data_IF_829864581402
#
_entry.id   IF_829864581402
#
_cell.length_a   1.000
_cell.length_b   1.000
_cell.length_c   1.000
_cell.angle_alpha   90.00
_cell.angle_beta   90.00
_cell.angle_gamma   90.00
#
_symmetry.space_group_name_H-M   'P 1'
#
loop_
_entity.id
_entity.type
_entity.pdbx_description
1 polymer ?
#
# COMPACT_ATOMS: atom_id res chain seq x y z
N UNK A 1 -3.13 -12.53 5.77
CA UNK A 1 -4.33 -11.55 5.19
C UNK A 1 -5.81 -10.90 5.80
N UNK A 2 -6.04 -9.87 6.18
CA UNK A 2 -7.58 -10.41 6.89
C UNK A 2 -8.82 -10.80 6.34
N UNK A 3 -8.62 -10.90 4.48
CA UNK A 3 -9.83 -11.50 4.36
C UNK A 3 -9.70 -12.89 3.25
N UNK A 4 -10.51 -13.43 3.29
CA UNK A 4 -10.14 -14.99 2.53
C UNK A 4 -11.72 -15.44 1.96
N UNK A 5 -11.46 -16.58 1.23
CA UNK A 5 -12.92 -16.67 0.56
C UNK A 5 -13.69 -17.50 1.47
N UNK A 6 -13.58 -18.11 2.96
CA UNK A 6 -14.26 -18.44 4.17
C UNK A 6 -14.75 -16.85 4.83
N UNK A 7 -13.88 -15.74 4.54
CA UNK A 7 -13.61 -14.81 5.40
C UNK A 7 -13.95 -13.44 4.95
N UNK A 8 -14.76 -13.35 3.92
CA UNK A 8 -14.76 -12.27 2.87
C UNK A 8 -15.38 -10.79 3.50
N UNK A 9 -14.84 -9.70 3.12
CA UNK A 9 -15.31 -8.38 3.60
C UNK A 9 -16.73 -7.77 4.04
N UNK A 10 -17.15 -7.13 4.53
CA UNK A 10 -18.80 -7.15 4.86
C UNK A 10 -19.24 -6.65 3.31
N UNK A 11 -20.74 -7.14 3.62
CA UNK A 11 -21.76 -6.89 2.21
C UNK A 11 -22.76 -5.97 2.75
N UNK A 12 -22.47 -4.98 2.01
CA UNK A 12 -23.84 -3.72 1.80
C UNK A 12 -23.74 -3.65 0.19
N UNK A 13 -25.20 -4.55 -0.57
CA UNK A 13 -25.14 -4.70 -1.87
C UNK A 13 -26.13 -3.13 -2.09
N UNK A 14 -25.60 -2.66 -3.08
CA UNK A 14 -26.47 -1.30 -3.90
C UNK A 14 -27.23 -1.56 -4.30
N UNK A 15 -28.41 -2.43 -4.29
CA UNK A 15 -28.99 -3.22 -5.36
C UNK A 15 -29.94 -2.11 -5.99
N UNK A 16 -30.58 -0.93 -4.94
CA UNK A 16 -31.76 0.22 -5.75
C UNK A 16 -30.43 1.09 -6.56
N UNK A 17 -29.23 1.26 -6.80
CA UNK A 17 -28.80 2.41 -7.35
C UNK A 17 -28.81 1.96 -9.06
N UNK A 18 -28.75 3.20 -9.69
CA UNK A 18 -28.93 2.50 -11.27
C UNK A 18 -27.55 2.21 -11.92
N UNK A 19 -26.44 1.78 -10.80
CA UNK A 19 -25.61 1.61 -11.83
C UNK A 19 -25.86 -0.63 -11.46
N UNK A 20 -26.07 -0.39 -10.39
CA UNK A 20 -26.76 -2.22 -10.08
C UNK A 20 -27.20 -2.64 -11.02
N UNK A 21 -28.40 -1.84 -11.34
CA UNK A 21 -30.20 -2.20 -12.20
C UNK A 21 -29.04 -2.07 -13.77
N UNK A 22 -28.18 -1.70 -13.86
CA UNK A 22 -27.63 -1.25 -15.34
C UNK A 22 -27.05 -2.17 -16.23
N UNK A 23 -25.94 -2.51 -15.41
CA UNK A 23 -24.96 -3.54 -15.51
C UNK A 23 -24.63 -4.52 -15.50
N UNK A 24 -24.30 -5.55 -16.48
CA UNK A 24 -24.03 -6.93 -16.40
C UNK A 24 -22.60 -7.21 -15.42
N UNK A 25 -22.25 -8.62 -15.95
CA UNK A 25 -20.75 -8.95 -15.24
C UNK A 25 -19.70 -9.02 -17.03
N UNK A 26 -18.24 -8.61 -16.29
CA UNK A 26 -17.50 -8.05 -16.94
C UNK A 26 -16.40 -9.62 -16.95
N UNK A 27 -15.37 -9.77 -17.76
CA UNK A 27 -14.06 -10.61 -17.16
C UNK A 27 -13.47 -9.41 -16.47
N UNK A 28 -12.93 -10.20 -15.07
CA UNK A 28 -11.95 -9.04 -14.05
C UNK A 28 -11.10 -9.52 -14.72
N UNK A 29 -9.80 -8.49 -15.07
CA UNK A 29 -8.38 -8.33 -15.57
C UNK A 29 -7.52 -7.65 -14.46
N UNK A 30 -7.90 -6.97 -13.76
CA UNK A 30 -6.85 -6.58 -12.29
C UNK A 30 -7.68 -5.47 -11.40
N UNK A 31 -7.57 -4.62 -10.64
CA UNK A 31 -7.87 -3.83 -9.66
C UNK A 31 -7.61 -2.44 -9.81
N UNK A 32 -9.05 -1.24 -9.83
CA UNK A 32 -7.84 0.18 -9.70
C UNK A 32 -8.85 0.70 -8.65
N UNK A 33 -7.74 1.24 -8.20
CA UNK A 33 -7.64 2.58 -6.90
C UNK A 33 -8.40 3.69 -6.96
N UNK A 34 -9.42 4.05 -6.68
CA UNK A 34 -9.62 5.23 -6.27
C UNK A 34 -9.71 5.69 -4.72
N UNK A 35 -10.12 7.20 -4.78
CA UNK A 35 -9.96 7.93 -3.46
C UNK A 35 -11.15 9.10 -3.59
N UNK A 36 -12.36 8.98 -2.90
CA UNK A 36 -13.89 9.77 -2.73
C UNK A 36 -13.30 11.12 -2.83
N UNK A 37 -12.40 11.44 -3.26
CA UNK A 37 -12.37 13.04 -3.34
C UNK A 37 -12.93 14.09 -2.66
N UNK A 38 -13.42 13.19 -0.90
CA UNK A 38 -14.72 14.43 -0.01
C UNK A 38 -13.81 14.23 1.24
N UNK A 39 -13.36 14.97 2.31
CA UNK A 39 -13.03 14.87 3.17
C UNK A 39 -14.20 14.69 4.57
N UNK A 40 -14.36 12.93 4.04
CA UNK A 40 -15.08 12.30 5.17
C UNK A 40 -14.24 11.36 5.17
N UNK A 41 -14.25 10.51 6.29
CA UNK A 41 -13.61 8.96 7.10
C UNK A 41 -14.41 8.01 6.64
N UNK A 42 -16.02 8.16 7.08
CA UNK A 42 -17.13 7.17 6.74
C UNK A 42 -17.74 6.77 5.64
N UNK A 43 -17.80 5.64 5.84
CA UNK A 43 -18.33 4.58 4.78
C UNK A 43 -19.87 5.14 4.49
N UNK A 44 -20.68 5.56 5.80
CA UNK A 44 -21.73 5.79 5.63
C UNK A 44 -22.25 7.16 4.83
N UNK A 45 -21.19 7.73 4.12
CA UNK A 45 -21.91 8.38 3.31
C UNK A 45 -22.12 8.03 1.70
N UNK A 46 -21.36 7.09 2.07
CA UNK A 46 -21.48 6.67 0.37
C UNK A 46 -22.29 5.02 0.42
N UNK A 47 -21.88 4.12 1.14
CA UNK A 47 -22.83 2.99 1.80
C UNK A 47 -24.27 3.11 3.02
N UNK A 48 -25.11 3.08 2.06
CA UNK A 48 -27.09 2.13 2.70
C UNK A 48 -27.65 0.71 2.15
N UNK A 49 -27.74 0.50 3.28
CA UNK A 49 -28.77 -0.76 2.73
C UNK A 49 -29.39 -0.59 1.81
N UNK A 50 -29.98 -1.43 1.33
CA UNK A 50 -31.34 -1.60 0.60
C UNK A 50 -32.37 -1.27 1.58
N UNK A 51 -33.45 -0.35 1.00
CA UNK A 51 -34.01 0.10 1.79
C UNK A 51 -35.36 -0.96 2.98
N UNK A 52 -35.86 -2.43 2.13
CA UNK A 52 -36.39 -3.34 2.34
C UNK A 52 -35.62 -4.16 2.79
N UNK A 53 -34.24 -4.39 3.01
CA UNK A 53 -33.24 -5.41 3.60
C UNK A 53 -33.25 -5.73 4.91
N UNK A 54 -33.94 -7.05 4.80
CA UNK A 54 -34.19 -7.55 5.85
C UNK A 54 -32.81 -7.65 6.90
N UNK A 55 -32.13 -7.26 7.03
CA UNK A 55 -30.81 -6.58 8.07
C UNK A 55 -30.84 -5.87 7.92
N UNK A 56 -31.51 -4.79 7.38
CA UNK A 56 -30.94 -3.51 7.53
C UNK A 56 -30.73 -2.97 8.75
N UNK A 57 -31.59 -2.97 9.75
CA UNK A 57 -30.99 -2.07 11.12
C UNK A 57 -29.59 -2.83 11.95
N UNK A 58 -29.37 -3.96 11.41
CA UNK A 58 -27.95 -4.24 11.76
C UNK A 58 -26.74 -4.10 10.88
N UNK A 59 -27.23 -3.73 9.83
CA UNK A 59 -26.12 -3.22 8.71
C UNK A 59 -26.36 -1.76 9.24
N UNK A 60 -27.06 -1.18 9.59
CA UNK A 60 -26.77 0.93 10.22
C UNK A 60 -26.23 0.94 11.41
N UNK A 61 -26.33 -0.35 12.34
CA UNK A 61 -25.66 -0.13 13.68
C UNK A 61 -24.11 -0.18 12.75
N UNK A 62 -23.74 -1.03 12.09
CA UNK A 62 -22.24 -1.12 11.43
C UNK A 62 -21.80 -0.12 10.82
N UNK A 63 -22.42 0.47 9.25
CA UNK A 63 -21.68 1.17 8.96
C UNK A 63 -22.01 2.84 9.66
N UNK A 64 -23.44 3.20 10.19
CA UNK A 64 -23.89 4.45 10.17
C UNK A 64 -25.23 4.89 9.34
N UNK A 65 -25.66 5.76 10.14
CA UNK A 65 -26.96 6.67 8.93
C UNK A 65 -26.34 7.96 8.31
N UNK A 66 -26.89 7.61 7.03
CA UNK A 66 -26.08 8.71 6.25
C UNK A 66 -27.40 9.72 6.10
N UNK A 67 -27.47 11.01 7.39
CA UNK A 67 -28.00 12.13 7.33
C UNK A 67 -28.64 12.91 5.92
N UNK A 68 -27.52 13.02 5.35
CA UNK A 68 -28.07 13.55 3.78
C UNK A 68 -28.41 13.17 3.09
N UNK A 69 -28.52 11.81 3.20
CA UNK A 69 -29.63 11.08 1.77
C UNK A 69 -28.45 11.39 0.49
N UNK A 70 -27.34 11.26 1.10
CA UNK A 70 -26.62 11.48 -0.54
C UNK A 70 -25.07 9.84 -0.68
N UNK A 71 -25.95 8.90 -0.61
CA UNK A 71 -25.17 7.70 -0.82
C UNK A 71 -25.61 7.30 -2.13
N UNK A 72 -24.65 6.32 -2.13
CA UNK A 72 -24.55 5.74 -3.94
C UNK A 72 -25.84 4.68 -4.17
N UNK A 73 -26.72 4.19 -3.04
CA UNK A 73 -27.85 3.05 -3.13
C UNK A 73 -29.16 3.60 -3.82
N UNK A 74 -28.67 4.82 -4.90
CA UNK A 74 -30.10 5.60 -5.31
C UNK A 74 -29.70 5.43 -7.09
N UNK A 75 -31.01 5.94 -7.71
CA UNK A 75 -31.24 6.18 -9.09
C UNK A 75 -30.11 7.14 -9.57
N UNK A 76 -30.33 8.62 -8.85
CA UNK A 76 -30.01 9.36 -9.20
C UNK A 76 -28.22 9.92 -9.50
N UNK A 77 -27.98 8.57 -8.88
CA UNK A 77 -26.38 8.21 -9.13
C UNK A 77 -25.49 8.04 -9.92
N UNK A 78 -25.23 8.52 -10.80
CA UNK A 78 -24.22 7.90 -12.49
C UNK A 78 -22.88 7.43 -12.25
N UNK A 79 -22.86 6.76 -11.34
CA UNK A 79 -21.24 6.71 -10.34
C UNK A 79 -21.98 4.76 -9.68
N UNK A 80 -20.63 3.95 -9.76
CA UNK A 80 -20.40 2.43 -9.30
C UNK A 80 -19.07 2.05 -9.42
N UNK A 81 -18.66 1.27 -7.70
CA UNK A 81 -17.81 0.54 -7.39
C UNK A 81 -18.13 -0.66 -7.16
N UNK A 82 -17.28 -1.65 -6.69
CA UNK A 82 -17.18 -2.73 -5.85
C UNK A 82 -17.28 -2.89 -4.60
N UNK A 83 -16.64 -2.19 -4.01
CA UNK A 83 -16.21 -2.04 -2.49
C UNK A 83 -15.72 -0.20 -1.83
N UNK A 84 -16.34 0.25 -0.85
CA UNK A 84 -15.63 1.28 -0.51
C UNK A 84 -14.29 1.06 1.46
N UNK A 85 -13.73 1.33 1.03
CA UNK A 85 -12.70 1.40 2.62
C UNK A 85 -13.03 2.60 3.28
N UNK A 86 -12.97 2.22 4.47
CA UNK A 86 -12.92 3.60 5.22
C UNK A 86 -13.81 3.18 6.92
N UNK A 87 -14.32 4.44 7.73
CA UNK A 87 -14.05 4.13 8.86
C UNK A 87 -16.12 3.58 9.28
N UNK A 88 -16.32 2.36 9.64
CA UNK A 88 -17.44 2.04 9.96
C UNK A 88 -17.99 3.08 11.31
N UNK A 89 -18.93 2.90 11.87
CA UNK A 89 -19.78 3.82 12.82
C UNK A 89 -18.94 3.69 14.17
N UNK A 90 -18.15 2.64 14.59
CA UNK A 90 -17.48 2.84 15.46
C UNK A 90 -16.13 2.99 15.65
N UNK A 91 -15.86 3.77 14.10
CA UNK A 91 -14.14 4.23 14.14
C UNK A 91 -13.32 3.36 13.22
N UNK A 92 -13.45 2.34 13.50
CA UNK A 92 -12.73 1.43 13.06
C UNK A 92 -12.52 0.85 11.18
N UNK A 93 -11.34 0.79 11.04
CA UNK A 93 -11.84 1.00 9.31
C UNK A 93 -11.80 -0.36 9.19
N UNK A 94 -12.65 -0.50 7.87
CA UNK A 94 -12.63 -1.92 6.82
C UNK A 94 -13.41 -1.41 5.87
N UNK A 95 -13.15 -2.68 5.20
CA UNK A 95 -13.88 -2.62 3.92
C UNK A 95 -15.53 -3.01 3.82
N UNK A 96 -16.27 -2.93 3.06
CA UNK A 96 -17.74 -2.86 2.73
C UNK A 96 -17.89 -3.14 1.30
N UNK A 97 -17.79 -4.42 0.68
CA UNK A 97 -18.43 -4.96 -0.63
C UNK A 97 -20.04 -4.22 -0.87
N UNK A 98 -19.98 -3.43 -2.22
CA UNK A 98 -21.22 -3.01 -2.29
C UNK A 98 -21.98 -3.48 -3.53
N UNK A 99 -21.18 -4.44 -4.15
CA UNK A 99 -21.57 -5.43 -5.33
C UNK A 99 -20.95 -6.51 -5.78
N UNK A 100 -21.51 -7.04 -6.80
CA UNK A 100 -19.78 -8.40 -7.22
C UNK A 100 -19.12 -8.35 -8.11
N UNK A 101 -17.82 -8.63 -7.44
CA UNK A 101 -16.48 -8.31 -7.99
C UNK A 101 -16.55 -8.08 -9.43
N UNK A 102 -17.17 -9.31 -10.26
CA UNK A 102 -16.98 -9.14 -11.72
C UNK A 102 -18.30 -8.30 -12.68
N UNK A 103 -18.39 -7.75 -11.60
CA UNK A 103 -19.89 -6.50 -12.43
C UNK A 103 -19.39 -5.28 -13.22
N UNK A 104 -20.22 -4.90 -14.29
CA UNK A 104 -18.94 -4.04 -14.17
C UNK A 104 -18.94 -2.77 -14.21
N UNK A 105 -18.07 -2.00 -13.74
CA UNK A 105 -18.10 -0.57 -13.00
C UNK A 105 -18.49 0.35 -13.82
N UNK A 106 -18.55 1.52 -13.11
CA UNK A 106 -18.75 2.80 -13.59
C UNK A 106 -18.30 4.04 -12.88
N UNK A 107 -16.72 3.76 -12.26
CA UNK A 107 -16.44 4.55 -11.16
C UNK A 107 -15.13 4.91 -12.32
N UNK A 108 -14.27 4.93 -13.16
CA UNK A 108 -13.32 5.74 -13.63
C UNK A 108 -13.47 6.37 -15.30
N UNK A 109 -14.61 6.64 -15.76
CA UNK A 109 -15.54 6.80 -17.15
C UNK A 109 -14.50 6.40 -17.95
N UNK A 110 -14.23 6.75 -19.43
CA UNK A 110 -13.74 6.20 -20.38
C UNK A 110 -12.81 7.16 -21.15
N UNK A 111 -11.95 6.84 -21.59
CA UNK A 111 -10.83 7.83 -22.62
C UNK A 111 -10.72 7.38 -23.83
N UNK A 112 -9.62 7.40 -24.85
CA UNK A 112 -9.44 7.04 -26.21
C UNK A 112 -9.00 5.74 -26.87
N UNK A 113 -8.61 5.13 -25.36
CA UNK A 113 -8.16 3.43 -25.99
C UNK A 113 -9.14 2.80 -25.02
N UNK A 114 -10.49 3.41 -24.61
CA UNK A 114 -11.71 2.73 -24.26
C UNK A 114 -12.02 2.56 -22.79
N UNK A 115 -11.85 1.83 -21.68
CA UNK A 115 -12.10 2.07 -20.15
C UNK A 115 -12.26 0.73 -19.18
N UNK A 116 -11.40 1.62 -18.21
CA UNK A 116 -10.83 0.23 -17.19
C UNK A 116 -12.18 -0.37 -16.54
N UNK A 117 -13.40 0.44 -17.25
CA UNK A 117 -14.79 -0.42 -16.43
C UNK A 117 -14.99 -1.84 -16.85
N UNK A 118 -14.60 -1.83 -17.64
CA UNK A 118 -14.72 -3.12 -18.67
C UNK A 118 -14.12 -4.55 -18.08
N UNK A 119 -13.18 -4.58 -16.93
CA UNK A 119 -12.45 -5.48 -16.16
C UNK A 119 -11.64 -4.86 -14.99
N UNK A 120 -11.69 -3.83 -14.67
CA UNK A 120 -10.88 -3.69 -13.30
C UNK A 120 -12.00 -3.66 -12.20
N UNK A 121 -12.08 -4.64 -11.25
CA UNK A 121 -12.32 -4.51 -9.78
C UNK A 121 -12.07 -2.84 -9.52
N UNK A 122 -13.03 -1.94 -9.20
CA UNK A 122 -12.68 -0.54 -8.47
C UNK A 122 -13.50 -0.45 -7.14
N UNK A 123 -12.60 0.12 -6.81
CA UNK A 123 -13.20 0.31 -5.13
C UNK A 123 -12.50 1.72 -4.56
N UNK A 124 -13.15 2.18 -3.51
CA UNK A 124 -13.09 3.60 -3.47
C UNK A 124 -12.46 3.95 -1.52
N UNK A 125 -11.38 4.45 -1.54
CA UNK A 125 -10.79 5.09 -0.25
C UNK A 125 -10.93 6.13 0.04
N UNK A 126 -12.00 6.27 1.44
CA UNK A 126 -12.47 7.38 2.15
C UNK A 126 -11.60 8.22 2.46
N UNK A 127 -11.79 9.22 2.14
CA UNK A 127 -10.66 10.15 2.42
C UNK A 127 -10.75 11.32 3.83
N UNK A 128 -9.96 11.67 4.37
CA UNK A 128 -9.99 12.48 6.00
C UNK A 128 -9.36 13.57 5.69
N UNK A 129 -9.71 14.20 4.28
CA UNK A 129 -8.82 15.75 3.99
C UNK A 129 -7.28 15.33 4.29
N UNK A 130 -6.72 13.97 3.24
CA UNK A 130 -5.41 13.91 3.31
C UNK A 130 -4.06 14.10 4.05
N UNK A 131 -4.54 14.22 5.23
CA UNK A 131 -3.33 15.21 5.95
C UNK A 131 -3.19 14.32 7.34
N UNK A 132 -3.99 13.04 7.95
CA UNK A 132 -3.67 12.06 8.99
C UNK A 132 -2.84 10.67 8.50
N UNK A 133 -1.55 10.74 8.98
CA UNK A 133 -0.73 10.04 8.72
C UNK A 133 -1.18 8.74 9.26
N UNK A 134 -1.90 8.86 10.27
CA UNK A 134 -2.10 7.83 11.51
C UNK A 134 -3.93 6.54 10.47
N UNK A 135 -4.79 7.98 10.16
CA UNK A 135 -5.73 6.85 9.07
C UNK A 135 -5.29 6.35 8.11
N UNK A 136 -4.28 7.35 6.86
CA UNK A 136 -3.58 6.78 6.25
C UNK A 136 -3.23 5.46 6.45
N UNK A 137 -2.57 5.51 7.13
CA UNK A 137 -1.62 4.08 7.43
C UNK A 137 -3.10 2.97 7.38
N UNK A 138 -4.60 3.33 8.24
CA UNK A 138 -5.39 2.35 8.42
C UNK A 138 -5.71 1.66 7.14
N UNK A 139 -5.67 2.87 6.38
CA UNK A 139 -6.71 2.71 4.97
C UNK A 139 -6.00 1.93 3.83
N UNK A 140 -4.68 2.61 3.79
CA UNK A 140 -3.39 1.97 3.55
C UNK A 140 -3.78 0.81 3.70
N UNK A 141 -3.01 0.08 4.77
CA UNK A 141 -3.28 -1.74 4.45
C UNK A 141 -4.40 -2.11 4.46
N UNK A 142 -5.73 -1.90 4.98
CA UNK A 142 -7.17 -2.28 4.51
C UNK A 142 -7.33 -2.16 3.02
N UNK A 143 -6.57 -1.44 2.41
CA UNK A 143 -6.70 -1.29 0.92
C UNK A 143 -6.22 -2.57 0.53
N UNK A 144 -4.92 -3.06 0.66
CA UNK A 144 -3.59 -3.55 0.61
C UNK A 144 -3.89 -5.26 0.68
N UNK A 145 -4.65 -5.44 1.44
CA UNK A 145 -5.19 -6.90 2.46
C UNK A 145 -6.31 -6.74 1.19
N UNK A 146 -7.48 -6.07 0.69
CA UNK A 146 -8.52 -6.21 -0.27
C UNK A 146 -8.23 -6.43 -1.47
N UNK A 147 -6.91 -5.68 -1.69
CA UNK A 147 -6.70 -5.85 -3.20
C UNK A 147 -5.73 -7.25 -3.17
N UNK A 148 -5.15 -7.56 -2.05
CA UNK A 148 -4.39 -9.29 -2.40
C UNK A 148 -5.60 -10.31 -2.27
N UNK A 149 -6.65 -10.05 -1.17
CA UNK A 149 -7.58 -10.39 -1.30
C UNK A 149 -8.57 -11.17 -2.73
N UNK A 150 -8.45 -10.12 -3.58
CA UNK A 150 -8.90 -9.96 -4.82
C UNK A 150 -8.10 -10.90 -5.83
N UNK A 151 -7.28 -11.03 -5.55
CA UNK A 151 -5.97 -11.13 -6.44
C UNK A 151 -5.59 -12.93 -6.50
N UNK A 152 -6.22 -12.93 -5.11
CA UNK A 152 -5.75 -14.66 -4.30
C UNK A 152 -7.38 -14.73 -5.16
N UNK A 153 -8.56 -14.64 -4.89
CA UNK A 153 -9.89 -15.12 -5.79
C UNK A 153 -10.24 -14.95 -7.03
N UNK A 154 -9.04 -14.14 -7.72
CA UNK A 154 -9.18 -13.89 -9.41
C UNK A 154 -8.06 -14.52 -9.81
N UNK A 155 -6.86 -14.94 -9.60
CA UNK A 155 -5.61 -15.73 -10.04
C UNK A 155 -4.50 -14.48 -10.72
N UNK A 156 -4.97 -13.23 -9.93
CA UNK A 156 -4.31 -12.27 -10.51
C UNK A 156 -2.48 -12.05 -9.49
N UNK A 157 -1.47 -11.71 -10.68
CA UNK A 157 -0.56 -11.33 -10.72
C UNK A 157 -0.37 -10.15 -10.09
N UNK A 158 0.04 -9.49 -9.04
CA UNK A 158 -0.48 -8.32 -8.45
C UNK A 158 0.90 -7.28 -8.72
N UNK A 159 1.69 -7.87 -9.74
CA UNK A 159 2.86 -7.22 -10.61
C UNK A 159 3.03 -6.94 -11.82
N UNK A 160 2.09 -8.19 -12.17
CA UNK A 160 1.57 -8.23 -13.75
C UNK A 160 1.14 -7.53 -14.62
N UNK A 161 0.55 -7.46 -15.73
CA UNK A 161 0.21 -6.77 -16.81
C UNK A 161 -0.27 -6.80 -18.17
N UNK A 162 -1.70 -6.31 -17.80
CA UNK A 162 -2.78 -6.94 -18.90
C UNK A 162 -2.79 -6.51 -20.56
N UNK A 163 -2.26 -6.99 -21.66
CA UNK A 163 -2.47 -6.10 -22.87
C UNK A 163 -4.13 -5.59 -23.12
N UNK A 164 -4.22 -4.61 -23.09
CA UNK A 164 -6.30 -4.31 -23.52
C UNK A 164 -6.45 -3.04 -24.71
N UNK A 165 -6.91 -2.73 -25.31
CA UNK A 165 -7.11 -2.39 -26.24
C UNK A 165 -5.76 -1.60 -26.58
N UNK A 166 -4.25 -2.59 -27.11
CA UNK A 166 -3.44 -2.08 -27.79
C UNK A 166 -2.92 -1.45 -26.60
N UNK A 167 -2.94 -1.39 -25.54
CA UNK A 167 -2.03 -0.77 -23.92
C UNK A 167 -1.87 -1.69 -22.94
N UNK A 168 -0.26 -1.73 -22.24
CA UNK A 168 -0.38 -2.30 -21.55
C UNK A 168 -0.12 -1.28 -20.34
N UNK A 169 -1.15 -2.63 -19.34
CA UNK A 169 -2.03 -1.64 -18.43
C UNK A 169 -1.47 -2.51 -17.08
N UNK A 170 -1.12 -1.94 -16.11
CA UNK A 170 -1.03 -2.78 -15.19
C UNK A 170 -2.14 -3.69 -14.41
N UNK A 171 -1.87 -4.61 -13.56
CA UNK A 171 -3.09 -5.73 -12.86
C UNK A 171 -3.95 -4.80 -11.88
N UNK A 172 -3.18 -3.93 -11.12
CA UNK A 172 -3.23 -3.42 -9.82
C UNK A 172 -3.07 -1.37 -10.63
N UNK A 173 -3.93 -0.61 -10.85
CA UNK A 173 -4.03 0.91 -10.71
C UNK A 173 -4.66 1.64 -10.53
N UNK A 174 -3.94 2.43 -10.36
CA UNK A 174 -5.25 4.11 -9.97
C UNK A 174 -6.02 4.92 -10.83
N UNK A 175 -6.92 5.50 -10.41
CA UNK A 175 -7.78 6.33 -11.89
C UNK A 175 -6.71 7.40 -12.65
N UNK A 176 -5.54 7.80 -12.08
CA UNK A 176 -4.93 8.36 -12.76
C UNK A 176 -4.32 8.07 -13.60
N UNK A 177 -3.57 6.54 -13.26
CA UNK A 177 -3.11 5.97 -14.07
C UNK A 177 -3.85 5.22 -15.08
N UNK A 178 -5.11 5.02 -15.09
CA UNK A 178 -6.32 4.87 -15.99
C UNK A 178 -6.28 5.74 -17.04
N UNK A 179 -6.28 7.36 -16.89
CA UNK A 179 -6.35 8.57 -17.29
C UNK A 179 -5.12 8.50 -18.32
N UNK A 180 -3.78 8.53 -17.54
CA UNK A 180 -2.32 8.14 -18.73
C UNK A 180 -2.57 7.07 -19.40
N UNK A 181 -2.81 6.16 -19.29
CA UNK A 181 -3.38 5.05 -20.47
C UNK A 181 -4.41 5.12 -21.41
N UNK A 182 -5.31 6.20 -21.20
CA UNK A 182 -6.13 6.41 -22.10
C UNK A 182 -7.37 5.92 -22.14
N UNK A 183 -7.61 4.98 -20.42
CA UNK A 183 -8.54 4.15 -20.01
C UNK A 183 -9.41 4.63 -18.98
N UNK A 184 -9.56 6.03 -18.83
CA UNK A 184 -10.57 6.98 -17.85
C UNK A 184 -10.60 8.27 -17.85
N UNK A 185 -11.20 8.76 -17.48
CA UNK A 185 -10.98 10.59 -17.52
C UNK A 185 -9.99 10.98 -16.27
N UNK A 186 -9.62 12.22 -16.39
CA UNK A 186 -8.76 12.88 -15.65
C UNK A 186 -9.03 13.15 -14.18
N UNK A 187 -9.32 12.19 -13.17
CA UNK A 187 -8.99 12.54 -12.04
C UNK A 187 -7.71 12.20 -11.61
N UNK A 188 -7.09 12.95 -10.54
CA UNK A 188 -6.08 12.65 -9.79
C UNK A 188 -5.77 11.71 -8.39
N UNK A 189 -6.77 10.99 -8.54
CA UNK A 189 -6.77 9.76 -7.12
C UNK A 189 -6.11 8.82 -7.67
N UNK A 190 -5.14 7.91 -6.66
CA UNK A 190 -4.58 8.39 -5.46
C UNK A 190 -3.67 9.49 -5.02
N UNK A 191 -3.07 9.94 -6.46
CA UNK A 191 -1.88 10.53 -6.31
C UNK A 191 -1.65 12.11 -5.93
N UNK A 192 -3.50 12.69 -5.63
CA UNK A 192 -2.86 13.50 -4.96
C UNK A 192 -3.06 13.11 -3.24
N UNK A 193 -2.95 11.88 -3.18
CA UNK A 193 -3.08 11.28 -1.66
C UNK A 193 -1.61 10.51 -0.59
N UNK A 194 -1.91 9.67 -1.74
CA UNK A 194 -0.64 8.47 -1.29
C UNK A 194 1.17 8.84 -1.25
N UNK A 195 1.32 10.12 -2.35
CA UNK A 195 2.72 10.79 -2.10
C UNK A 195 3.12 11.52 -1.01
N UNK A 196 1.98 12.35 -0.15
CA UNK A 196 1.74 13.00 1.07
C UNK A 196 2.14 12.05 2.40
N UNK A 197 2.29 10.86 2.25
CA UNK A 197 2.55 9.72 3.38
C UNK A 197 3.67 9.20 2.76
N UNK A 198 4.13 9.31 1.57
CA UNK A 198 5.60 8.72 1.29
C UNK A 198 5.12 7.20 0.75
N UNK A 199 4.29 6.94 0.11
CA UNK A 199 3.46 6.13 -0.91
C UNK A 199 3.38 5.98 -2.09
N UNK A 200 3.72 5.50 -3.19
CA UNK A 200 3.82 4.94 -4.45
C UNK A 200 2.42 3.86 -4.86
N UNK A 201 2.22 3.80 -6.04
CA UNK A 201 1.56 2.55 -6.62
C UNK A 201 1.81 1.42 -7.07
N UNK A 202 3.79 1.98 -7.03
CA UNK A 202 4.69 0.90 -7.31
C UNK A 202 4.76 0.15 -5.19
N UNK A 203 4.86 1.09 -4.65
CA UNK A 203 4.39 0.27 -3.05
C UNK A 203 3.74 -0.70 -3.05
N UNK A 204 2.45 0.08 -3.56
CA UNK A 204 1.14 -0.64 -3.38
C UNK A 204 1.13 -2.06 -3.97
N UNK A 205 1.72 -1.88 -5.14
CA UNK A 205 1.70 -3.33 -5.47
C UNK A 205 2.64 -4.32 -4.89
N UNK A 206 3.77 -3.80 -4.42
CA UNK A 206 5.03 -4.62 -3.70
C UNK A 206 4.29 -5.06 -2.47
N UNK A 207 3.35 -4.15 -1.98
CA UNK A 207 2.82 -4.53 -0.45
C UNK A 207 1.84 -5.62 -0.43
N UNK A 208 1.14 -5.54 -1.69
CA UNK A 208 0.04 -6.42 -2.09
C UNK A 208 0.94 -8.03 -2.32
N UNK A 209 1.79 -7.97 -3.14
CA UNK A 209 2.43 -9.02 -3.29
C UNK A 209 2.89 -9.93 -2.09
N UNK A 210 3.76 -8.75 -1.58
CA UNK A 210 3.92 -9.12 0.28
C UNK A 210 2.74 -9.99 1.13
N UNK A 211 1.64 -9.11 0.83
CA UNK A 211 0.27 -9.41 1.62
C UNK A 211 0.29 -11.24 1.03
N UNK A 212 0.37 -11.16 -0.07
CA UNK A 212 -0.45 -12.82 -0.60
C UNK A 212 0.71 -13.62 -0.32
N UNK A 213 2.09 -13.17 -0.27
CA UNK A 213 3.16 -14.54 0.08
C UNK A 213 2.78 -14.40 1.70
N UNK A 214 2.54 -13.53 2.84
CA UNK A 214 2.02 -14.30 3.96
C UNK A 214 1.05 -15.36 4.48
N UNK A 215 0.57 -15.87 3.47
CA UNK A 215 -0.23 -17.56 3.36
C UNK A 215 0.74 -18.74 3.65
N UNK A 216 2.12 -18.68 3.69
CA UNK A 216 3.47 -19.44 3.82
C UNK A 216 3.31 -18.92 5.37
N UNK A 217 3.79 -19.70 6.29
CA UNK A 217 4.36 -19.50 7.32
C UNK A 217 5.44 -18.82 7.20
N UNK A 218 5.26 -17.55 7.97
CA UNK A 218 6.38 -16.52 7.96
C UNK A 218 7.37 -17.00 8.96
N UNK A 219 8.37 -18.26 8.41
CA UNK A 219 9.40 -18.58 9.80
C UNK A 219 10.62 -17.73 9.83
N UNK A 220 11.13 -18.14 10.79
CA UNK A 220 11.98 -17.06 11.05
C UNK A 220 13.59 -16.72 10.02
N UNK A 221 13.44 -17.89 9.52
CA UNK A 221 14.36 -17.41 8.20
C UNK A 221 13.87 -16.28 7.22
N UNK A 222 12.88 -16.38 6.83
CA UNK A 222 12.48 -15.21 5.94
C UNK A 222 12.08 -13.93 7.13
N UNK A 223 11.72 -14.16 7.86
CA UNK A 223 11.73 -12.70 9.08
C UNK A 223 13.55 -12.24 8.94
N UNK A 224 14.15 -13.34 9.54
CA UNK A 224 16.00 -12.49 9.10
C UNK A 224 16.37 -11.95 8.08
N UNK A 225 15.80 -12.45 7.29
CA UNK A 225 16.31 -12.27 5.77
C UNK A 225 15.70 -10.69 5.13
N UNK A 226 14.57 -10.65 5.49
CA UNK A 226 13.90 -9.12 5.36
C UNK A 226 14.38 -8.23 6.09
N UNK A 227 14.49 -8.69 7.32
CA UNK A 227 15.15 -7.50 8.85
C UNK A 227 16.80 -7.18 8.36
N UNK A 228 17.88 -8.27 7.73
CA UNK A 228 18.76 -7.90 7.20
C UNK A 228 18.28 -7.17 5.96
N UNK A 229 17.37 -6.94 4.59
CA UNK A 229 17.48 -6.48 4.22
C UNK A 229 16.52 -5.10 4.46
N UNK A 230 16.17 -4.85 5.43
CA UNK A 230 15.91 -3.14 5.93
C UNK A 230 16.83 -2.48 6.43
N UNK A 231 17.89 -3.43 7.31
CA UNK A 231 18.69 -2.85 7.94
C UNK A 231 20.05 -2.70 6.92
N UNK A 232 20.19 -3.10 5.88
CA UNK A 232 20.89 -2.61 5.07
C UNK A 232 20.54 -1.41 4.22
N UNK A 233 19.30 -1.36 3.96
CA UNK A 233 18.65 -0.16 3.63
C UNK A 233 19.01 1.05 4.26
N UNK A 234 18.50 0.62 5.71
CA UNK A 234 18.65 1.72 6.91
C UNK A 234 19.99 2.56 6.65
N UNK A 235 21.33 1.22 6.44
CA UNK A 235 22.38 1.90 6.89
C UNK A 235 22.69 2.83 5.73
N UNK A 236 22.39 2.36 4.55
CA UNK A 236 22.52 2.81 2.89
C UNK A 236 22.10 4.82 3.41
N UNK A 237 20.66 4.59 3.76
CA UNK A 237 20.17 6.42 4.58
C UNK A 237 21.13 6.73 5.00
N UNK A 238 21.84 6.04 6.38
CA UNK A 238 22.94 6.49 7.22
C UNK A 238 24.24 7.23 6.33
N UNK A 239 24.44 7.11 5.17
CA UNK A 239 25.19 7.15 4.16
C UNK A 239 25.31 8.35 3.88
N UNK A 240 25.91 9.64 5.03
CA UNK A 240 26.74 10.78 4.54
C UNK A 240 28.21 10.08 3.95
N UNK A 241 27.91 10.44 2.37
CA UNK A 241 29.21 9.90 1.82
C UNK A 241 29.66 11.07 1.25
N UNK A 242 30.41 11.99 2.36
CA UNK A 242 31.45 12.72 2.27
C UNK A 242 32.56 12.64 3.09
N UNK A 243 32.68 11.42 3.52
CA UNK A 243 33.52 10.43 4.35
C UNK A 243 35.34 10.10 3.59
N UNK A 244 35.40 10.53 2.63
CA UNK A 244 36.44 10.30 1.71
C UNK A 244 37.77 11.10 1.95
N UNK A 245 37.87 12.26 1.95
CA UNK A 245 38.57 12.90 1.61
C UNK A 245 39.48 13.73 3.58
N UNK A 246 38.08 13.61 4.34
CA UNK A 246 38.74 14.44 5.44
C UNK A 246 39.21 13.42 6.67
N UNK A 247 39.05 12.07 6.29
CA UNK A 247 39.20 10.42 7.04
C UNK A 247 40.77 10.33 6.34
N UNK A 248 40.62 10.73 5.15
CA UNK A 248 41.61 9.53 4.49
C UNK A 248 42.76 9.02 5.07
N UNK A 249 43.82 9.83 5.48
CA UNK A 249 44.87 10.18 5.87
C UNK A 249 44.61 8.92 7.87
N UNK A 250 43.97 9.32 8.51
CA UNK A 250 43.66 8.27 9.25
C UNK A 250 43.31 6.90 9.10
N UNK A 251 42.80 6.41 8.14
CA UNK A 251 42.16 5.19 7.48
C UNK A 251 43.44 5.09 6.81
N UNK A 252 44.42 5.36 6.17
CA UNK A 252 45.47 4.66 5.73
C UNK A 252 46.29 4.32 6.63
N UNK A 253 46.71 5.53 7.86
CA UNK A 253 47.01 5.11 8.77
C UNK A 253 47.15 3.79 9.70
N UNK A 254 45.44 3.68 9.69
CA UNK A 254 44.97 2.14 10.47
C UNK A 254 45.52 0.91 9.53
N UNK A 255 45.10 0.87 8.09
CA UNK A 255 46.10 -0.07 6.93
C UNK A 255 47.20 -0.02 7.28
N UNK A 256 48.37 0.92 7.17
CA UNK A 256 49.52 0.64 7.06
C UNK A 256 49.87 0.15 8.21
N UNK A 257 49.65 0.08 9.83
CA UNK A 257 49.93 -0.59 10.80
C UNK A 257 49.07 -1.28 10.93
N UNK A 258 48.10 -2.26 10.43
CA UNK A 258 47.08 -3.26 10.46
C UNK A 258 46.41 -3.13 12.08
N UNK A 259 45.77 -1.52 12.07
CA UNK A 259 45.24 -1.99 13.34
C UNK A 259 43.67 -2.51 13.30
N UNK A 260 42.97 -2.55 12.30
CA UNK A 260 41.90 -3.19 12.53
C UNK A 260 41.70 -4.20 11.42
N UNK A 261 41.33 -5.33 11.38
CA UNK A 261 40.72 -6.18 10.52
C UNK A 261 39.32 -6.05 9.66
N UNK A 262 38.37 -5.40 10.69
CA UNK A 262 37.08 -5.50 10.54
C UNK A 262 36.36 -6.57 10.83
N UNK A 263 35.20 -7.24 9.90
CA UNK A 263 34.23 -8.71 9.62
C UNK A 263 34.85 -9.25 9.07
N UNK A 264 34.15 -10.35 8.88
CA UNK A 264 34.51 -11.12 8.18
C UNK A 264 35.18 -10.81 6.49
N UNK A 265 36.45 -11.34 6.19
CA UNK A 265 36.93 -10.74 5.01
C UNK A 265 35.89 -10.78 3.52
N UNK A 266 36.70 -9.58 3.15
CA UNK A 266 35.60 -9.98 1.71
C UNK A 266 35.97 -11.23 0.62
N UNK A 267 35.23 -11.21 -0.34
CA UNK A 267 35.51 -12.34 -0.91
C UNK A 267 36.81 -12.14 -2.24
N UNK A 268 37.69 -11.08 -2.03
CA UNK A 268 38.97 -11.38 -2.31
C UNK A 268 40.31 -11.82 -0.92
N UNK A 269 39.42 -12.11 -0.12
CA UNK A 269 40.28 -12.36 1.27
C UNK A 269 41.10 -11.26 2.09
N UNK A 270 40.37 -10.17 1.38
CA UNK A 270 40.84 -8.75 1.91
C UNK A 270 40.10 -8.69 3.30
N UNK A 271 41.04 -7.77 4.20
CA UNK A 271 40.13 -7.03 5.54
C UNK A 271 39.20 -5.98 4.77
N UNK A 272 38.09 -6.37 5.28
CA UNK A 272 36.67 -5.05 4.95
C UNK A 272 36.78 -4.15 5.85
N UNK A 273 37.69 -4.03 6.87
CA UNK A 273 37.64 -2.54 7.67
C UNK A 273 36.43 -2.49 8.75
N UNK A 274 35.31 -2.52 8.28
CA UNK A 274 34.04 -2.21 8.54
C UNK A 274 34.14 -0.39 8.53
N UNK A 275 34.51 -0.12 7.22
CA UNK A 275 34.76 1.50 7.97
C UNK A 275 33.12 2.26 8.00
N UNK A 276 32.30 1.48 7.63
CA UNK A 276 31.00 2.16 7.89
C UNK A 276 29.91 1.76 8.89
N UNK A 277 31.05 0.63 9.54
CA UNK A 277 29.98 0.34 10.86
C UNK A 277 29.97 1.14 12.03
N UNK A 278 28.77 1.46 12.62
CA UNK A 278 28.65 2.27 13.84
C UNK A 278 29.75 1.92 14.88
N UNK A 279 30.61 2.95 15.64
CA UNK A 279 31.24 2.49 16.89
C UNK A 279 30.25 2.58 18.12
N UNK A 280 30.20 1.94 18.55
CA UNK A 280 29.43 1.73 20.51
C UNK A 280 30.33 2.98 21.35
N UNK A 281 29.10 3.44 22.28
CA UNK A 281 30.53 4.23 22.93
C UNK A 281 31.00 3.28 23.85
N UNK A 282 30.33 2.03 24.23
CA UNK A 282 31.63 1.39 24.90
C UNK A 282 33.18 1.25 24.38
N UNK A 283 33.09 0.72 22.82
CA UNK A 283 34.22 0.49 22.27
C UNK A 283 34.85 2.00 22.10
N UNK A 284 34.28 3.02 21.86
CA UNK A 284 34.68 4.02 21.95
C UNK A 284 35.73 4.62 23.18
N UNK A 285 35.19 4.34 23.90
CA UNK A 285 35.75 4.44 25.31
C UNK A 285 36.60 3.75 25.89
N UNK A 286 36.82 2.81 25.09
CA UNK A 286 38.30 1.86 25.25
C UNK A 286 38.80 2.19 24.86
N UNK A 287 38.83 2.49 23.41
CA UNK A 287 39.93 3.23 22.53
C UNK A 287 40.68 3.96 23.14
N UNK A 288 39.75 5.09 23.54
CA UNK A 288 40.18 6.62 24.18
C UNK A 288 40.97 5.72 25.61
N UNK A 289 40.65 5.11 26.58
CA UNK A 289 41.24 4.59 27.61
C UNK A 289 42.89 4.25 27.37
N UNK A 290 42.74 3.23 26.33
CA UNK A 290 43.94 2.84 25.93
C UNK A 290 45.05 3.61 25.25
N UNK A 291 44.15 4.55 24.34
CA UNK A 291 45.04 5.55 24.35
C UNK A 291 45.74 6.10 25.26
N UNK A 292 44.88 6.90 26.53
CA UNK A 292 45.13 7.69 27.38
C UNK A 292 46.64 6.62 28.23
N UNK A 293 46.20 5.49 28.40
CA UNK A 293 47.41 4.59 29.03
C UNK A 293 49.06 4.65 28.19
N UNK A 294 48.44 4.61 27.21
CA UNK A 294 49.86 4.39 26.39
C UNK A 294 51.03 5.84 25.94
N UNK A 295 50.20 7.13 26.06
CA UNK A 295 50.64 8.22 26.16
C UNK A 295 50.84 8.64 27.69
N UNK A 296 50.42 7.53 28.92
CA UNK A 296 50.97 8.53 30.21
C UNK A 296 49.79 9.54 30.89
N UNK A 297 48.88 9.57 29.89
CA UNK A 297 47.45 10.64 30.28
C UNK A 297 46.53 9.90 31.63
N UNK A 298 46.55 8.47 31.91
CA UNK A 298 46.05 8.06 33.09
C UNK A 298 46.72 6.66 33.60
#
# INVERSE_FOLDING_TARGET
MKYSSSKPPLQCFMRQSTWYKSVGPVKVRGVLLHSTGANNPYISRYVQPDDNAPNRTELLKLLGVNKNHNDWNHTVRQAGVHAFVGKLAGGEVSTVQVGEWNKKAWGCASGPKGSCNNGWIQFEICEDGLNSRAYFIQVYQEAVELTAYLCTIYGLDPNGVVSYNGVRVPVILCHQDSHRLGLGSGHADVLHWFPKHGKSMDDFRADVALAMEGEEEMDQSKFNQMFAAAMQQHNKELQDNDCGAWSQQARQFIIDNDIFAGGTPGEDGQPNYMWESPLTREQFAQVLYRFAQNFGLV
#
